data_IF_675770858677
#
_entry.id   IF_675770858677
#
_cell.length_a   1.000
_cell.length_b   1.000
_cell.length_c   1.000
_cell.angle_alpha   90.00
_cell.angle_beta   90.00
_cell.angle_gamma   90.00
#
_symmetry.space_group_name_H-M   'P 1'
#
loop_
_entity.id
_entity.type
_entity.pdbx_description
1 polymer ?
#
# COMPACT_ATOMS: atom_id res chain seq x y z
N UNK A 1 86.21 -1.06 5.26
CA UNK A 1 86.79 -1.56 3.68
C UNK A 1 86.35 -2.06 2.59
N UNK A 2 86.04 -1.60 1.34
CA UNK A 2 86.17 -2.29 0.02
C UNK A 2 84.64 -2.87 0.04
N UNK A 3 83.81 -2.01 -0.63
CA UNK A 3 83.06 -1.99 -2.10
C UNK A 3 82.99 -3.42 -2.50
N UNK A 4 82.15 -4.14 -3.04
CA UNK A 4 81.54 -4.41 -4.78
C UNK A 4 80.05 -4.05 -4.91
N UNK A 5 80.09 -3.22 -5.98
CA UNK A 5 78.89 -2.80 -6.78
C UNK A 5 79.07 -4.20 -7.57
N UNK A 6 77.19 -4.70 -7.52
CA UNK A 6 77.24 -5.75 -8.55
C UNK A 6 75.96 -4.73 -9.53
N UNK A 7 75.99 -5.32 -10.92
CA UNK A 7 75.27 -4.50 -12.31
C UNK A 7 73.85 -5.23 -11.91
N UNK A 8 73.12 -4.66 -11.85
CA UNK A 8 71.68 -5.55 -12.44
C UNK A 8 71.72 -5.04 -13.82
N UNK A 9 71.40 -5.80 -14.67
CA UNK A 9 70.79 -5.62 -16.35
C UNK A 9 69.09 -5.57 -16.00
N UNK A 10 68.68 -4.58 -17.29
CA UNK A 10 67.47 -4.45 -17.17
C UNK A 10 66.74 -5.39 -18.47
N UNK A 11 65.78 -6.04 -18.30
CA UNK A 11 65.11 -6.59 -19.39
C UNK A 11 64.17 -5.82 -19.48
N UNK A 12 63.79 -5.19 -21.00
CA UNK A 12 63.12 -4.73 -20.82
C UNK A 12 61.87 -5.81 -21.80
N UNK A 13 60.25 -6.03 -21.14
CA UNK A 13 59.39 -6.37 -21.92
C UNK A 13 58.53 -6.08 -22.34
N UNK A 14 58.94 -5.66 -23.81
CA UNK A 14 57.55 -4.93 -24.23
C UNK A 14 56.05 -5.82 -24.20
N UNK A 15 54.93 -5.27 -22.97
CA UNK A 15 53.83 -5.06 -23.77
C UNK A 15 52.94 -4.57 -25.14
N UNK A 16 52.58 -5.71 -25.32
CA UNK A 16 51.52 -5.53 -26.99
C UNK A 16 50.49 -5.34 -26.53
N UNK A 17 50.14 -4.13 -26.26
CA UNK A 17 48.25 -3.62 -25.64
C UNK A 17 47.71 -4.21 -27.06
N UNK A 18 46.84 -4.99 -27.08
CA UNK A 18 45.98 -5.38 -27.59
C UNK A 18 44.66 -4.51 -27.26
N UNK A 19 44.34 -3.67 -28.28
CA UNK A 19 43.34 -2.83 -28.22
C UNK A 19 42.08 -3.92 -28.59
N UNK A 20 41.18 -4.16 -27.45
CA UNK A 20 40.15 -5.07 -27.73
C UNK A 20 38.62 -4.12 -28.15
N UNK A 21 38.64 -3.51 -28.94
CA UNK A 21 37.32 -3.17 -29.26
C UNK A 21 36.20 -3.33 -29.15
N UNK A 22 35.58 -3.91 -27.62
CA UNK A 22 34.76 -4.07 -27.37
C UNK A 22 33.37 -3.38 -28.04
N UNK A 23 32.55 -3.85 -28.75
CA UNK A 23 31.61 -3.77 -29.60
C UNK A 23 30.48 -3.14 -28.41
N UNK A 24 29.94 -1.66 -28.09
CA UNK A 24 28.65 -1.52 -27.30
C UNK A 24 27.76 -2.72 -27.77
N UNK A 25 27.09 -3.45 -26.70
CA UNK A 25 26.15 -4.17 -27.54
C UNK A 25 24.45 -2.96 -26.94
N UNK A 26 23.76 -3.05 -28.34
CA UNK A 26 22.77 -2.30 -27.92
C UNK A 26 21.90 -2.97 -26.72
N UNK A 27 21.67 -1.97 -25.66
CA UNK A 27 20.94 -2.44 -24.71
C UNK A 27 19.40 -2.96 -25.18
N UNK A 28 19.55 -4.32 -25.05
CA UNK A 28 18.11 -4.93 -25.85
C UNK A 28 17.19 -4.34 -24.65
N UNK A 29 16.30 -3.46 -25.34
CA UNK A 29 14.89 -2.97 -24.92
C UNK A 29 14.29 -4.58 -24.28
N UNK A 30 13.82 -4.38 -23.04
CA UNK A 30 13.52 -5.56 -22.29
C UNK A 30 12.27 -6.06 -23.16
N UNK A 31 12.00 -7.52 -23.62
CA UNK A 31 10.91 -7.91 -24.40
C UNK A 31 9.60 -7.55 -23.81
N UNK A 32 8.47 -7.16 -24.57
CA UNK A 32 7.31 -6.76 -23.68
C UNK A 32 6.70 -8.21 -23.17
N UNK A 33 6.65 -8.45 -22.42
CA UNK A 33 5.57 -9.71 -22.17
C UNK A 33 4.59 -10.31 -22.96
N UNK A 34 4.83 -11.33 -24.10
CA UNK A 34 3.53 -12.02 -24.76
C UNK A 34 2.05 -11.82 -24.62
N UNK A 35 2.52 -11.59 -23.22
CA UNK A 35 0.63 -11.91 -22.26
C UNK A 35 0.36 -10.02 -22.23
N UNK A 36 1.01 -9.52 -22.13
CA UNK A 36 1.09 -7.74 -22.08
C UNK A 36 0.24 -7.41 -23.73
N UNK A 37 0.48 -7.88 -24.74
CA UNK A 37 0.22 -7.56 -26.25
C UNK A 37 -0.52 -8.30 -26.64
N UNK A 38 -1.33 -9.66 -26.11
CA UNK A 38 -2.44 -10.38 -26.96
C UNK A 38 -3.51 -9.61 -26.75
N UNK A 39 -4.01 -9.74 -27.71
CA UNK A 39 -5.64 -8.89 -27.94
C UNK A 39 -6.24 -9.26 -27.46
N UNK A 40 -7.41 -9.16 -26.96
CA UNK A 40 -8.64 -9.54 -25.83
C UNK A 40 -9.94 -8.78 -26.74
N UNK A 41 -10.88 -9.44 -27.12
CA UNK A 41 -12.44 -9.28 -27.33
C UNK A 41 -12.73 -8.56 -25.81
N UNK A 42 -13.16 -7.57 -25.67
CA UNK A 42 -14.23 -6.43 -24.84
C UNK A 42 -15.41 -7.02 -24.82
N UNK A 43 -15.93 -7.89 -25.80
CA UNK A 43 -17.77 -8.40 -25.22
C UNK A 43 -18.53 -7.02 -24.90
N UNK A 44 -19.78 -7.86 -24.41
CA UNK A 44 -20.79 -6.81 -23.61
C UNK A 44 -20.38 -6.95 -22.15
N UNK A 45 -19.56 -7.67 -21.48
CA UNK A 45 -18.99 -8.29 -20.34
C UNK A 45 -17.43 -8.19 -19.76
N UNK A 46 -17.20 -7.27 -19.11
CA UNK A 46 -15.47 -7.65 -19.23
C UNK A 46 -14.98 -7.74 -17.82
N UNK A 47 -14.13 -8.54 -17.54
CA UNK A 47 -13.11 -9.09 -16.18
C UNK A 47 -12.31 -8.07 -15.95
N UNK A 48 -12.51 -7.75 -14.20
CA UNK A 48 -11.65 -7.40 -13.47
C UNK A 48 -11.11 -8.07 -12.02
N UNK A 49 -9.87 -8.38 -12.09
CA UNK A 49 -9.59 -8.68 -10.68
C UNK A 49 -9.71 -8.03 -9.44
N UNK A 50 -10.11 -8.63 -8.11
CA UNK A 50 -9.82 -8.06 -7.12
C UNK A 50 -9.23 -8.84 -5.79
N UNK A 51 -7.75 -8.27 -5.55
CA UNK A 51 -7.31 -9.09 -4.69
C UNK A 51 -7.36 -8.15 -3.21
N UNK A 52 -8.05 -9.34 -2.03
CA UNK A 52 -8.38 -8.37 -0.84
C UNK A 52 -8.14 -9.57 0.63
N UNK A 53 -7.36 -9.08 1.34
CA UNK A 53 -7.78 -10.46 2.29
C UNK A 53 -9.01 -10.55 2.98
N UNK A 54 -9.39 -11.93 2.25
CA UNK A 54 -10.91 -11.72 2.92
C UNK A 54 -11.26 -12.56 3.59
N UNK A 55 -10.34 -13.52 4.29
CA UNK A 55 -9.81 -14.53 5.10
C UNK A 55 -8.54 -13.96 6.26
N UNK A 56 -8.46 -14.52 7.02
CA UNK A 56 -6.94 -14.46 8.00
C UNK A 56 -7.83 -13.17 8.90
N UNK A 57 -6.30 -12.39 9.42
CA UNK A 57 -6.40 -11.73 10.73
C UNK A 57 -6.57 -10.28 9.82
N UNK A 58 -6.42 -9.96 9.21
CA UNK A 58 -6.64 -9.03 8.01
C UNK A 58 -8.22 -8.83 7.41
N UNK A 59 -8.81 -9.70 7.58
CA UNK A 59 -10.25 -9.65 7.08
C UNK A 59 -10.96 -8.38 6.67
N UNK A 60 -11.09 -7.92 8.05
CA UNK A 60 -11.89 -6.50 8.35
C UNK A 60 -11.40 -5.73 7.08
N UNK A 61 -10.26 -5.69 6.68
CA UNK A 61 -10.04 -4.79 5.58
C UNK A 61 -10.22 -5.02 4.56
N UNK A 62 -10.22 -6.41 4.03
CA UNK A 62 -10.49 -6.79 2.89
C UNK A 62 -12.03 -7.12 2.41
N UNK A 63 -12.43 -7.56 3.54
CA UNK A 63 -13.82 -7.48 3.54
C UNK A 63 -14.51 -6.22 2.50
N UNK A 64 -14.12 -4.98 3.33
CA UNK A 64 -14.63 -3.81 3.21
C UNK A 64 -13.94 -3.76 1.70
N UNK A 65 -13.25 -3.78 1.47
CA UNK A 65 -12.27 -3.57 -0.22
C UNK A 65 -13.56 -4.11 -1.29
N UNK A 66 -13.70 -5.36 -0.88
CA UNK A 66 -14.43 -6.21 -1.72
C UNK A 66 -15.71 -5.75 -2.10
N UNK A 67 -16.47 -5.22 -1.06
CA UNK A 67 -17.65 -4.79 -1.16
C UNK A 67 -18.01 -3.66 -1.61
N UNK A 68 -17.04 -3.09 -1.12
CA UNK A 68 -17.17 -1.35 -1.91
C UNK A 68 -16.85 -1.67 -3.43
N UNK A 69 -15.61 -2.55 -3.98
CA UNK A 69 -15.91 -2.58 -5.15
C UNK A 69 -16.57 -3.52 -5.77
N UNK A 70 -17.63 -4.36 -5.37
CA UNK A 70 -18.80 -4.94 -5.80
C UNK A 70 -20.04 -3.69 -5.74
N UNK A 71 -20.07 -2.89 -5.00
CA UNK A 71 -20.83 -1.76 -5.26
C UNK A 71 -20.97 -0.68 -6.34
N UNK A 72 -19.40 -0.50 -6.45
CA UNK A 72 -19.08 0.38 -7.49
C UNK A 72 -19.68 -0.79 -9.18
N UNK A 73 -19.47 -1.84 -8.97
CA UNK A 73 -19.51 -2.73 -9.93
C UNK A 73 -20.94 -2.90 -10.41
N UNK A 74 -21.48 -3.32 -8.89
CA UNK A 74 -23.49 -3.21 -9.42
C UNK A 74 -23.64 -2.10 -9.79
N UNK A 75 -23.46 -0.41 -9.36
CA UNK A 75 -23.95 0.70 -9.70
C UNK A 75 -23.80 1.09 -11.00
N UNK A 76 -22.60 0.38 -11.72
CA UNK A 76 -21.52 0.81 -12.72
C UNK A 76 -22.85 -0.35 -13.97
N UNK A 77 -23.02 -1.56 -13.64
CA UNK A 77 -23.58 -2.61 -14.54
C UNK A 77 -25.03 -1.96 -14.39
N UNK A 78 -25.86 -1.27 -13.61
CA UNK A 78 -27.65 -0.77 -13.99
C UNK A 78 -27.35 0.71 -14.56
N UNK A 79 -26.35 1.34 -14.41
CA UNK A 79 -26.67 1.94 -15.73
C UNK A 79 -26.81 1.79 -17.18
N UNK A 80 -27.71 3.17 -17.55
CA UNK A 80 -27.94 2.34 -19.10
C UNK A 80 -27.28 2.55 -19.98
N UNK A 81 -26.56 3.87 -20.13
CA UNK A 81 -25.37 3.82 -20.10
C UNK A 81 -24.21 2.75 -20.98
N UNK A 82 -23.83 1.77 -19.41
CA UNK A 82 -22.88 0.86 -19.73
C UNK A 82 -24.09 -0.66 -19.95
N UNK A 83 -24.99 -0.60 -20.52
CA UNK A 83 -25.52 -2.41 -21.08
C UNK A 83 -24.46 -2.60 -21.90
N UNK A 84 -23.84 -2.46 -22.75
CA UNK A 84 -22.77 -3.16 -23.88
C UNK A 84 -21.46 -3.33 -22.87
N UNK A 85 -21.29 -2.65 -21.62
CA UNK A 85 -19.91 -2.51 -21.31
C UNK A 85 -19.98 -3.00 -19.59
N UNK A 86 -20.88 -4.06 -19.11
CA UNK A 86 -21.07 -4.56 -17.64
C UNK A 86 -19.28 -5.26 -17.57
N UNK A 87 -19.20 -5.58 -16.21
CA UNK A 87 -18.10 -5.76 -15.47
C UNK A 87 -18.51 -7.18 -14.38
N UNK A 88 -17.56 -7.87 -14.84
CA UNK A 88 -17.75 -9.20 -13.87
C UNK A 88 -16.41 -8.97 -13.10
N UNK A 89 -16.68 -8.97 -11.82
CA UNK A 89 -15.23 -9.33 -10.72
C UNK A 89 -15.09 -11.10 -10.66
N UNK A 90 -13.24 -11.28 -10.95
CA UNK A 90 -13.07 -12.73 -10.16
C UNK A 90 -12.54 -11.83 -8.90
N UNK A 91 -12.71 -12.57 -7.95
CA UNK A 91 -12.10 -12.26 -6.80
C UNK A 91 -11.22 -13.08 -5.95
N UNK A 92 -10.01 -12.37 -5.73
CA UNK A 92 -8.88 -13.66 -4.39
C UNK A 92 -8.51 -13.34 -3.41
N UNK A 93 -8.31 -14.14 -2.82
CA UNK A 93 -8.43 -13.83 -1.03
C UNK A 93 -6.45 -14.17 -0.66
N UNK A 94 -6.02 -12.64 -0.10
CA UNK A 94 -4.63 -12.34 -0.41
C UNK A 94 -4.21 -12.80 1.22
N UNK A 95 -5.12 -13.21 1.70
CA UNK A 95 -4.66 -13.53 3.20
C UNK A 95 -3.48 -12.71 4.43
N UNK A 96 -3.71 -11.25 3.88
CA UNK A 96 -2.72 -10.18 5.03
C UNK A 96 -2.62 -10.60 6.05
N UNK A 97 -1.33 -10.68 6.83
CA UNK A 97 -1.17 -11.16 7.79
C UNK A 97 -0.68 -12.60 8.64
N UNK A 98 -1.10 -13.46 7.25
CA UNK A 98 -0.78 -14.86 6.86
C UNK A 98 0.85 -15.21 5.97
N UNK A 99 0.67 -14.63 5.20
CA UNK A 99 1.86 -14.93 4.48
C UNK A 99 1.41 -14.61 2.84
N UNK A 100 2.47 -13.34 2.70
CA UNK A 100 2.23 -12.84 1.64
C UNK A 100 1.92 -14.05 -0.18
N UNK A 101 2.57 -15.48 0.03
CA UNK A 101 2.54 -16.60 -0.90
C UNK A 101 1.19 -16.35 -1.46
N UNK A 102 0.17 -16.12 -0.68
CA UNK A 102 -1.44 -15.90 -0.80
C UNK A 102 -1.62 -14.88 -2.15
N UNK A 103 -1.17 -13.35 -1.37
CA UNK A 103 -0.91 -12.48 -2.79
C UNK A 103 0.01 -13.07 -4.14
N UNK A 104 0.47 -13.89 -4.19
CA UNK A 104 1.40 -14.22 -5.10
C UNK A 104 0.29 -15.30 -6.24
N UNK A 105 0.17 -16.07 -5.22
CA UNK A 105 -1.13 -16.96 -6.03
C UNK A 105 -2.40 -16.55 -6.77
N UNK A 106 -2.96 -15.36 -6.14
CA UNK A 106 -3.61 -14.58 -6.27
C UNK A 106 -3.60 -14.26 -7.83
N UNK A 107 -2.40 -13.05 -7.59
CA UNK A 107 -1.37 -12.31 -9.03
C UNK A 107 -1.51 -13.32 -9.90
N UNK A 108 -0.65 -14.79 -9.99
CA UNK A 108 -0.98 -15.82 -11.01
C UNK A 108 -2.13 -16.42 -11.47
N UNK A 109 -2.92 -16.03 -10.99
CA UNK A 109 -4.11 -16.85 -11.43
C UNK A 109 -4.86 -15.60 -11.97
N UNK A 110 -4.80 -14.34 -11.77
CA UNK A 110 -5.16 -13.11 -12.44
C UNK A 110 -4.87 -12.86 -13.83
N UNK A 111 -3.20 -13.53 -13.37
CA UNK A 111 -2.10 -13.57 -14.58
C UNK A 111 -2.57 -14.38 -15.97
N UNK A 112 -2.83 -15.69 -15.47
CA UNK A 112 -3.17 -16.55 -16.33
C UNK A 112 -4.59 -16.74 -16.98
N UNK A 113 -5.19 -15.94 -16.54
CA UNK A 113 -7.04 -16.07 -16.70
C UNK A 113 -6.92 -14.76 -17.97
N UNK A 114 -6.98 -14.83 -19.16
CA UNK A 114 -7.03 -14.08 -20.37
C UNK A 114 -7.98 -13.01 -20.14
N UNK A 115 -8.98 -13.31 -19.44
CA UNK A 115 -10.39 -12.59 -19.30
C UNK A 115 -9.74 -11.33 -18.29
N UNK A 116 -9.59 -11.55 -17.63
CA UNK A 116 -8.71 -10.17 -16.66
C UNK A 116 -7.75 -9.46 -17.05
N UNK A 117 -8.50 -8.79 -16.91
CA UNK A 117 -7.96 -6.91 -17.90
C UNK A 117 -7.05 -5.98 -17.00
N UNK A 118 -7.04 -6.28 -15.76
CA UNK A 118 -6.57 -5.07 -14.77
C UNK A 118 -7.01 -5.62 -13.19
N UNK A 119 -6.24 -5.53 -11.97
CA UNK A 119 -6.89 -5.70 -11.08
C UNK A 119 -6.82 -4.51 -9.76
N UNK A 120 -7.96 -4.64 -8.96
CA UNK A 120 -8.25 -4.20 -7.54
C UNK A 120 -7.04 -4.91 -6.62
N UNK A 121 -6.39 -3.59 -5.80
CA UNK A 121 -5.38 -4.79 -4.78
C UNK A 121 -4.19 -4.61 -5.24
N UNK A 122 -3.40 -5.66 -4.24
CA UNK A 122 -3.36 -6.24 -2.96
C UNK A 122 -3.76 -4.75 -1.84
N UNK A 123 -4.40 -5.40 -0.63
CA UNK A 123 -4.28 -4.32 0.17
C UNK A 123 -2.77 -3.80 0.84
N UNK A 124 -1.78 -5.01 1.14
CA UNK A 124 -0.97 -4.96 2.00
C UNK A 124 0.45 -4.11 1.51
N UNK A 125 1.42 -3.06 1.97
CA UNK A 125 2.51 -3.19 1.39
C UNK A 125 3.70 -3.82 0.71
N UNK A 126 3.62 -5.18 1.58
CA UNK A 126 4.06 -6.51 1.21
C UNK A 126 3.78 -7.21 0.43
N UNK A 127 2.69 -7.42 0.25
CA UNK A 127 1.25 -8.29 -0.85
C UNK A 127 2.13 -7.10 -2.03
N UNK A 128 1.69 -6.14 -2.13
CA UNK A 128 1.80 -5.33 -3.46
C UNK A 128 4.03 -5.70 -3.99
N UNK A 129 5.03 -6.06 -2.92
CA UNK A 129 6.10 -6.52 -2.70
C UNK A 129 6.50 -7.49 -3.53
N UNK A 130 5.61 -8.04 -3.31
CA UNK A 130 5.73 -9.77 -3.64
C UNK A 130 4.84 -10.44 -4.71
N UNK A 131 3.70 -9.16 -4.69
CA UNK A 131 3.11 -10.52 -6.32
C UNK A 131 3.52 -9.54 -7.62
N UNK A 132 4.15 -8.19 -7.46
CA UNK A 132 4.29 -7.14 -8.53
C UNK A 132 4.97 -8.87 -9.60
N UNK A 133 5.87 -8.77 -9.47
CA UNK A 133 6.59 -10.00 -10.47
C UNK A 133 5.56 -10.64 -11.48
N UNK A 134 4.48 -11.27 -10.73
CA UNK A 134 3.64 -11.91 -11.27
C UNK A 134 2.17 -10.84 -11.95
N UNK A 135 1.86 -9.91 -11.60
CA UNK A 135 1.13 -9.12 -12.11
C UNK A 135 2.26 -8.06 -13.48
N UNK A 136 3.66 -8.33 -13.56
CA UNK A 136 4.48 -7.67 -14.47
C UNK A 136 4.02 -9.03 -15.82
N UNK A 137 4.55 -10.03 -15.28
CA UNK A 137 4.72 -11.29 -16.31
C UNK A 137 3.44 -11.10 -16.88
N UNK A 138 2.25 -11.47 -16.24
CA UNK A 138 0.88 -11.53 -16.87
C UNK A 138 0.70 -9.99 -17.57
N UNK A 139 1.14 -9.14 -17.71
CA UNK A 139 1.19 -7.33 -18.04
C UNK A 139 -0.02 -7.13 -17.65
N UNK A 140 -0.41 -7.13 -16.41
CA UNK A 140 -1.81 -6.71 -15.90
C UNK A 140 -1.14 -5.21 -14.86
N UNK A 141 -2.23 -4.16 -15.18
CA UNK A 141 -1.75 -3.11 -13.75
C UNK A 141 -2.76 -3.27 -13.17
N UNK A 142 -2.40 -2.82 -11.60
CA UNK A 142 -3.38 -2.91 -10.59
C UNK A 142 -3.13 -1.83 -10.04
N UNK A 143 -4.10 -1.75 -9.27
CA UNK A 143 -4.53 -0.38 -8.54
C UNK A 143 -4.74 -0.89 -6.75
N UNK A 144 -3.99 -0.39 -5.98
CA UNK A 144 -4.40 -0.89 -4.65
C UNK A 144 -5.13 0.45 -3.91
N UNK A 145 -5.98 0.44 -2.99
CA UNK A 145 -6.60 1.21 -2.48
C UNK A 145 -6.48 1.68 -0.80
N UNK A 146 -5.12 0.72 -0.59
CA UNK A 146 -4.86 0.71 0.86
C UNK A 146 -2.79 0.90 1.21
N UNK A 147 -2.25 0.27 -0.16
CA UNK A 147 -0.84 -0.09 -0.06
C UNK A 147 0.32 1.92 -0.07
N UNK A 148 0.34 1.80 1.26
CA UNK A 148 0.95 3.36 1.35
C UNK A 148 2.49 3.65 1.56
N UNK A 149 3.04 2.39 1.27
CA UNK A 149 5.05 2.15 1.43
C UNK A 149 5.45 3.21 0.06
N UNK A 150 5.75 4.04 0.14
CA UNK A 150 7.12 5.14 -0.06
C UNK A 150 7.57 4.72 -1.58
N UNK A 151 8.18 3.21 -1.48
CA UNK A 151 9.30 2.46 -1.86
C UNK A 151 8.53 1.91 -3.34
N UNK A 152 6.94 2.11 -3.57
CA UNK A 152 6.11 1.18 -4.16
C UNK A 152 5.81 1.48 -5.84
N UNK A 153 6.64 3.43 -4.68
CA UNK A 153 6.27 4.08 -6.50
C UNK A 153 7.76 4.94 -6.81
N UNK A 154 8.29 4.83 -6.10
CA UNK A 154 9.72 5.63 -6.26
C UNK A 154 10.69 5.10 -7.58
N UNK A 155 10.20 4.07 -8.18
CA UNK A 155 11.22 3.16 -9.05
C UNK A 155 12.34 2.53 -9.12
N UNK A 156 12.81 2.35 -7.49
CA UNK A 156 14.20 2.27 -7.45
C UNK A 156 14.54 0.78 -6.74
N UNK A 157 13.58 1.19 -4.96
CA UNK A 157 13.60 0.14 -3.96
C UNK A 157 12.44 -0.90 -4.51
N UNK A 158 12.48 -2.14 -3.45
CA UNK A 158 11.91 -3.11 -3.73
C UNK A 158 11.10 -3.82 -5.16
N UNK A 159 12.26 -3.08 -6.21
CA UNK A 159 12.05 -3.54 -7.65
C UNK A 159 10.91 -2.71 -8.26
N UNK A 160 11.37 -2.30 -9.51
CA UNK A 160 10.32 -1.07 -10.48
C UNK A 160 9.14 -1.26 -10.72
N UNK A 161 7.89 -0.86 -10.21
CA UNK A 161 6.68 -0.96 -10.59
C UNK A 161 5.97 -0.24 -11.37
N UNK A 162 7.27 0.90 -11.63
CA UNK A 162 6.21 1.58 -12.76
C UNK A 162 5.81 1.75 -14.14
N UNK A 163 4.42 2.05 -14.00
CA UNK A 163 2.94 1.10 -15.42
C UNK A 163 2.26 0.66 -14.68
N UNK A 164 2.48 -0.51 -13.84
CA UNK A 164 1.88 -1.77 -13.32
C UNK A 164 1.11 -1.36 -12.35
N UNK A 165 1.66 -0.73 -11.02
CA UNK A 165 1.24 -0.64 -10.02
C UNK A 165 0.92 0.96 -9.92
N UNK A 166 -0.33 1.57 -8.81
CA UNK A 166 -1.25 2.80 -9.23
C UNK A 166 -1.73 2.64 -7.28
N UNK A 167 -2.42 3.87 -6.90
CA UNK A 167 -2.98 3.66 -5.49
C UNK A 167 -3.79 4.82 -5.52
N UNK A 168 -4.86 4.90 -4.97
CA UNK A 168 -6.11 5.59 -4.53
C UNK A 168 -5.96 6.31 -3.18
N UNK A 169 -4.75 6.54 -2.52
CA UNK A 169 -4.32 6.52 -1.34
C UNK A 169 -3.12 7.26 -1.00
N UNK A 170 -2.91 8.43 -0.21
CA UNK A 170 -1.45 9.01 0.10
C UNK A 170 -0.88 8.22 0.33
N UNK A 171 0.50 8.42 0.61
CA UNK A 171 1.57 7.23 0.70
C UNK A 171 2.21 7.73 2.08
N UNK A 172 3.03 6.79 2.52
CA UNK A 172 3.86 7.32 3.68
C UNK A 172 4.49 8.92 4.00
N UNK A 173 4.73 9.32 3.05
CA UNK A 173 5.47 10.51 2.90
C UNK A 173 4.55 11.71 3.38
N UNK A 174 3.09 11.48 3.06
CA UNK A 174 2.37 12.50 4.33
C UNK A 174 2.25 11.90 5.40
N UNK A 175 1.95 10.67 5.82
CA UNK A 175 1.38 10.09 7.20
C UNK A 175 2.62 9.79 7.80
N UNK A 176 3.56 9.71 7.66
CA UNK A 176 4.54 10.24 8.64
C UNK A 176 5.05 11.23 9.09
N UNK A 177 5.35 12.63 8.54
CA UNK A 177 5.15 13.71 8.46
C UNK A 177 3.70 14.23 9.62
N UNK A 178 3.04 13.58 9.01
CA UNK A 178 1.30 14.22 9.44
C UNK A 178 1.63 13.61 11.46
N UNK A 179 1.57 12.41 11.35
CA UNK A 179 1.73 11.98 13.02
C UNK A 179 3.35 12.35 13.97
N UNK A 180 4.29 12.05 13.35
CA UNK A 180 5.37 12.79 14.01
C UNK A 180 5.35 14.21 14.00
N UNK A 181 4.69 15.24 13.50
CA UNK A 181 4.31 16.55 13.75
C UNK A 181 3.43 16.50 15.18
N UNK A 182 2.22 16.41 14.90
CA UNK A 182 1.39 15.84 15.74
C UNK A 182 1.79 15.48 17.33
N UNK A 183 2.81 14.41 17.45
CA UNK A 183 3.72 13.81 18.27
C UNK A 183 4.17 15.19 19.09
N UNK A 184 4.97 15.89 18.33
CA UNK A 184 5.74 17.21 18.36
C UNK A 184 4.66 18.18 19.05
N UNK A 185 4.03 18.80 17.88
CA UNK A 185 3.66 20.47 17.92
C UNK A 185 1.93 20.50 19.07
N UNK A 186 1.69 18.96 19.18
CA UNK A 186 0.21 18.79 19.59
C UNK A 186 0.22 18.14 20.95
N UNK A 187 0.81 17.14 20.50
CA UNK A 187 0.33 15.89 22.11
C UNK A 187 2.19 16.61 23.30
N UNK A 188 3.21 17.17 22.81
CA UNK A 188 4.48 17.58 23.22
C UNK A 188 5.17 16.60 23.36
N UNK A 189 4.78 15.51 22.43
CA UNK A 189 5.75 13.81 23.15
C UNK A 189 7.77 14.71 23.24
N UNK A 190 8.15 14.48 23.88
CA UNK A 190 9.74 14.37 24.42
C UNK A 190 10.37 12.91 24.28
N UNK A 191 9.70 11.49 24.39
CA UNK A 191 9.95 10.75 24.42
C UNK A 191 8.98 9.20 23.97
N UNK A 192 9.46 8.85 22.77
CA UNK A 192 8.19 7.79 22.05
C UNK A 192 8.95 6.25 22.04
N UNK A 193 8.29 5.52 22.12
CA UNK A 193 8.73 4.19 21.91
C UNK A 193 8.36 3.73 20.52
N UNK A 194 9.21 3.32 19.79
CA UNK A 194 8.36 2.85 18.29
C UNK A 194 8.80 1.02 18.23
N UNK A 195 7.48 0.41 17.86
CA UNK A 195 7.52 -1.13 17.81
C UNK A 195 6.84 -1.31 16.66
N UNK A 196 7.78 -1.39 15.08
CA UNK A 196 7.42 -2.17 14.38
C UNK A 196 6.86 -3.52 14.41
N UNK A 197 6.33 -4.10 13.36
CA UNK A 197 5.46 -5.81 12.93
C UNK A 197 6.04 -6.19 12.34
N UNK A 198 7.96 -5.86 11.95
CA UNK A 198 8.44 -6.50 10.87
C UNK A 198 8.26 -6.39 9.58
N UNK A 199 6.59 -6.11 9.16
CA UNK A 199 6.15 -5.73 7.88
C UNK A 199 6.96 -4.40 7.21
N UNK A 200 6.46 -5.25 6.05
CA UNK A 200 7.24 -4.23 4.86
C UNK A 200 6.44 -2.76 4.89
N UNK A 201 4.73 -2.86 5.33
CA UNK A 201 4.38 -1.54 5.73
C UNK A 201 4.41 -0.93 7.06
N UNK A 202 4.86 -1.34 7.88
CA UNK A 202 5.61 -1.11 9.20
C UNK A 202 6.46 -0.36 9.85
N UNK A 203 7.65 -1.18 8.75
CA UNK A 203 8.80 -0.86 9.05
C UNK A 203 9.48 0.56 8.55
N UNK A 204 8.50 0.85 6.92
CA UNK A 204 8.53 1.82 6.35
C UNK A 204 7.84 2.77 7.10
N UNK A 205 7.25 2.96 7.73
CA UNK A 205 6.00 3.85 8.53
C UNK A 205 6.82 4.37 9.36
N UNK A 206 7.64 3.35 10.13
CA UNK A 206 8.37 3.68 11.60
C UNK A 206 9.58 4.42 11.29
N UNK A 207 10.40 4.05 9.96
CA UNK A 207 11.96 4.84 9.73
C UNK A 207 11.21 6.24 9.54
N UNK A 208 10.42 6.23 8.58
CA UNK A 208 10.03 7.70 8.36
C UNK A 208 9.86 8.94 9.56
N UNK A 209 8.30 8.31 10.40
CA UNK A 209 8.34 9.14 11.74
C UNK A 209 9.89 9.19 12.53
N UNK A 210 10.34 7.96 12.76
CA UNK A 210 11.47 8.10 13.53
C UNK A 210 12.71 8.83 13.09
N UNK A 211 13.01 9.11 11.84
CA UNK A 211 13.41 10.16 11.55
C UNK A 211 13.29 11.65 11.36
N UNK A 212 11.87 12.07 11.54
CA UNK A 212 11.39 13.49 11.69
C UNK A 212 11.27 13.37 13.08
N UNK A 213 10.71 12.25 14.38
CA UNK A 213 11.26 12.52 15.75
C UNK A 213 12.61 12.78 15.88
N UNK A 214 13.66 12.51 15.76
CA UNK A 214 15.12 12.72 15.97
C UNK A 214 15.56 13.78 15.45
N UNK A 215 15.18 14.15 14.28
CA UNK A 215 15.19 15.67 14.09
C UNK A 215 14.95 16.65 14.30
N UNK A 216 13.89 16.32 15.64
CA UNK A 216 13.45 17.85 15.93
C UNK A 216 13.44 17.35 17.58
N UNK A 217 14.45 16.74 17.98
CA UNK A 217 14.92 16.26 19.41
C UNK A 217 14.11 15.32 20.33
N UNK A 218 13.72 14.99 20.06
CA UNK A 218 12.94 13.55 20.44
C UNK A 218 13.86 12.17 20.68
N UNK A 219 13.55 11.99 21.91
CA UNK A 219 14.11 10.83 22.36
C UNK A 219 13.48 9.30 21.88
N UNK A 220 14.07 8.43 20.67
CA UNK A 220 13.24 8.02 19.98
C UNK A 220 14.13 6.18 20.61
N UNK A 221 13.39 5.66 21.12
CA UNK A 221 14.07 4.14 21.38
C UNK A 221 12.83 3.30 20.47
N UNK A 222 13.26 2.07 19.27
CA UNK A 222 12.88 1.62 18.66
C UNK A 222 13.14 -0.26 18.67
N UNK A 223 11.88 -1.05 18.72
CA UNK A 223 12.30 -2.65 18.73
C UNK A 223 11.25 -2.96 17.85
N UNK A 224 11.39 -3.77 16.86
CA UNK A 224 10.79 -5.37 16.28
C UNK A 224 9.80 -5.77 16.79
N UNK A 225 8.91 -6.35 16.50
CA UNK A 225 8.14 -7.73 17.00
C UNK A 225 7.89 -8.42 15.97
N UNK A 226 7.53 -9.99 15.59
CA UNK A 226 7.11 -10.38 14.40
C UNK A 226 5.02 -10.37 14.72
N UNK A 227 4.87 -9.88 12.97
CA UNK A 227 2.96 -9.56 12.90
C UNK A 227 2.75 -10.87 14.09
N UNK A 228 2.73 -12.13 14.30
CA UNK A 228 2.39 -12.89 14.86
C UNK A 228 2.44 -13.09 16.32
N UNK A 229 3.25 -12.12 16.89
CA UNK A 229 3.33 -11.88 18.02
C UNK A 229 1.92 -11.64 18.67
N UNK A 230 1.19 -12.62 20.08
CA UNK A 230 0.40 -12.74 20.51
C UNK A 230 0.70 -12.47 22.23
N UNK A 231 2.25 -12.57 22.90
CA UNK A 231 2.60 -12.28 24.26
C UNK A 231 3.36 -11.02 24.11
N UNK A 232 3.08 -10.03 24.27
CA UNK A 232 3.76 -8.76 24.41
C UNK A 232 4.90 -8.13 25.84
N UNK A 233 4.83 -9.42 26.42
CA UNK A 233 5.19 -9.06 28.07
C UNK A 233 6.76 -8.39 27.83
N UNK A 234 7.32 -9.14 27.03
CA UNK A 234 8.64 -8.73 26.42
C UNK A 234 9.38 -7.53 26.27
N UNK A 235 8.32 -6.90 25.12
CA UNK A 235 8.61 -5.92 24.41
C UNK A 235 8.12 -4.55 25.30
N UNK A 236 7.09 -4.81 26.53
CA UNK A 236 6.46 -4.19 27.14
C UNK A 236 7.43 -3.71 28.22
N UNK A 237 8.16 -5.22 28.81
CA UNK A 237 8.92 -4.93 30.29
C UNK A 237 10.29 -3.82 29.69
N UNK A 238 10.74 -3.72 28.13
CA UNK A 238 11.61 -3.16 27.54
C UNK A 238 11.03 -1.30 27.89
N UNK A 239 9.70 -1.14 27.54
CA UNK A 239 9.34 0.28 27.23
C UNK A 239 9.93 1.11 29.15
N UNK A 240 9.90 2.31 29.08
CA UNK A 240 10.26 2.75 30.41
C UNK A 240 9.54 3.52 30.91
N UNK A 241 8.52 3.64 32.07
CA UNK A 241 8.05 4.12 32.53
C UNK A 241 7.81 5.76 32.14
N UNK A 242 8.81 6.17 32.07
CA UNK A 242 9.10 7.96 31.07
C UNK A 242 8.69 8.22 30.70
N UNK A 243 8.29 7.20 29.60
CA UNK A 243 7.84 7.50 27.76
C UNK A 243 6.59 7.83 27.60
N UNK A 244 6.14 8.79 26.97
CA UNK A 244 4.67 9.63 26.77
C UNK A 244 4.01 9.20 25.72
N UNK A 245 4.46 8.15 24.86
CA UNK A 245 3.63 7.11 23.77
C UNK A 245 4.31 6.00 23.28
N UNK A 246 3.64 5.30 22.40
CA UNK A 246 4.51 4.03 22.20
C UNK A 246 3.90 4.12 20.51
N UNK A 247 4.52 4.59 19.58
CA UNK A 247 3.60 4.03 18.17
C UNK A 247 4.00 3.09 17.24
N UNK A 248 2.90 2.33 16.99
CA UNK A 248 2.72 0.78 16.43
C UNK A 248 2.20 0.90 15.09
N UNK A 249 2.86 1.50 14.01
CA UNK A 249 2.56 1.62 12.64
C UNK A 249 2.23 -0.03 12.33
N UNK A 250 1.09 -0.56 12.70
CA UNK A 250 0.49 -2.00 12.37
C UNK A 250 -0.49 -1.88 11.70
N UNK A 251 -1.02 -3.26 11.18
CA UNK A 251 -2.18 -3.55 10.53
C UNK A 251 -3.32 -4.56 10.88
N UNK A 252 -2.92 -5.08 12.38
CA UNK A 252 -4.01 -5.78 12.67
C UNK A 252 -4.35 -5.07 14.30
N UNK A 253 -5.63 -4.92 14.14
CA UNK A 253 -6.61 -4.16 14.85
C UNK A 253 -6.55 -5.05 16.10
N UNK A 254 -6.77 -6.31 16.08
CA UNK A 254 -7.00 -7.32 17.23
C UNK A 254 -5.43 -7.25 17.96
N UNK A 255 -4.42 -7.16 17.82
CA UNK A 255 -3.37 -7.18 18.22
C UNK A 255 -2.63 -6.00 18.93
N UNK A 256 -3.00 -4.91 17.94
CA UNK A 256 -2.77 -3.49 19.02
C UNK A 256 -3.83 -3.45 20.17
N UNK A 257 -4.49 -4.15 19.66
CA UNK A 257 -6.04 -3.81 21.03
C UNK A 257 -5.30 -5.24 22.42
N UNK A 258 -4.68 -6.49 21.83
CA UNK A 258 -4.20 -6.79 22.99
C UNK A 258 -3.06 -6.55 23.74
N UNK A 259 -1.78 -5.77 22.40
CA UNK A 259 -0.82 -4.95 23.13
C UNK A 259 -1.29 -3.92 24.09
N UNK A 260 -2.49 -3.07 24.14
CA UNK A 260 -2.58 -2.02 24.66
C UNK A 260 -3.21 -2.66 26.18
N UNK A 261 -4.45 -3.73 25.84
CA UNK A 261 -4.60 -4.21 27.30
C UNK A 261 -3.16 -4.93 28.11
N UNK A 262 -2.23 -5.42 27.23
CA UNK A 262 -0.73 -6.26 28.25
C UNK A 262 -0.30 -5.02 28.96
N UNK A 263 -0.16 -4.05 28.11
CA UNK A 263 0.56 -2.06 28.53
C UNK A 263 -0.15 -1.98 30.05
N UNK A 264 -1.74 -1.85 29.74
CA UNK A 264 -2.26 -1.65 30.71
C UNK A 264 -2.04 -2.69 31.95
N UNK A 265 -2.30 -3.72 31.86
CA UNK A 265 -2.04 -4.71 32.73
C UNK A 265 -0.64 -4.76 33.47
N UNK A 266 0.12 -4.53 32.75
CA UNK A 266 1.89 -3.87 33.24
C UNK A 266 1.86 -2.66 33.95
N UNK A 267 0.46 -1.98 34.16
CA UNK A 267 0.87 -0.69 35.15
C UNK A 267 1.31 0.45 34.29
N UNK A 268 1.32 0.61 33.34
CA UNK A 268 2.17 1.61 32.15
C UNK A 268 0.92 1.62 31.38
N UNK A 269 -0.54 2.30 31.49
CA UNK A 269 -1.91 2.08 31.10
C UNK A 269 -1.98 3.76 30.91
N UNK A 270 -0.78 4.67 31.79
CA UNK A 270 -0.48 5.96 31.26
C UNK A 270 -0.16 6.52 30.01
N UNK A 271 1.01 5.56 29.52
CA UNK A 271 1.72 5.76 28.00
C UNK A 271 0.61 5.69 27.08
N UNK A 272 0.37 6.44 26.03
CA UNK A 272 -0.32 6.85 25.02
C UNK A 272 0.04 5.33 23.87
N UNK A 273 -0.85 4.88 22.95
CA UNK A 273 -0.42 4.51 21.73
C UNK A 273 -0.91 5.50 20.90
N UNK A 274 -0.15 5.54 19.66
CA UNK A 274 -0.28 5.76 18.50
C UNK A 274 -0.65 4.98 17.33
N UNK A 275 -1.29 4.61 16.75
CA UNK A 275 -1.19 4.01 15.21
C UNK A 275 -1.37 4.88 14.07
N UNK A 276 -1.83 3.76 13.02
CA UNK A 276 -1.81 3.72 11.82
C UNK A 276 -2.95 3.70 10.99
N UNK A 277 -3.15 4.11 9.82
CA UNK A 277 -4.00 3.57 9.18
C UNK A 277 -4.89 2.05 9.19
N UNK A 278 -3.53 0.97 9.03
CA UNK A 278 -3.77 0.02 8.94
C UNK A 278 -4.56 -0.76 10.61
N UNK A 279 -4.68 0.07 11.57
CA UNK A 279 -5.26 -0.31 12.79
C UNK A 279 -6.52 1.13 12.92
N UNK A 280 -6.97 1.50 12.23
CA UNK A 280 -8.63 1.98 11.85
C UNK A 280 -9.46 1.56 12.09
N UNK A 281 -10.15 0.63 13.09
CA UNK A 281 -11.02 -0.27 13.09
C UNK A 281 -11.67 -0.27 14.27
N UNK A 282 -13.03 0.78 14.11
CA UNK A 282 -14.09 1.21 15.34
C UNK A 282 -14.34 -0.45 15.56
N UNK A 283 -14.61 -0.07 16.92
CA UNK A 283 -15.26 -1.46 17.85
C UNK A 283 -14.16 -2.59 17.87
N UNK A 284 -13.50 -2.69 16.93
CA UNK A 284 -11.92 -3.67 17.55
C UNK A 284 -10.48 -3.44 18.41
N UNK A 285 -10.19 -2.09 17.49
CA UNK A 285 -9.33 -1.31 18.73
C UNK A 285 -10.16 -0.14 19.92
N UNK A 286 -9.98 -0.60 20.82
CA UNK A 286 -10.86 0.18 21.74
C UNK A 286 -10.02 0.86 22.93
N UNK A 287 -8.73 0.62 22.96
CA UNK A 287 -7.61 1.55 23.91
C UNK A 287 -7.95 2.85 23.75
N UNK A 288 -8.78 3.15 25.13
CA UNK A 288 -9.42 4.88 24.97
C UNK A 288 -8.18 5.72 25.48
N UNK A 289 -8.06 7.38 24.96
CA UNK A 289 -7.70 7.99 24.86
C UNK A 289 -5.84 7.30 23.82
N UNK A 290 -6.01 6.57 23.23
CA UNK A 290 -5.37 6.35 22.08
C UNK A 290 -5.63 7.41 20.96
N UNK A 291 -4.30 6.93 19.85
CA UNK A 291 -4.08 8.26 19.04
C UNK A 291 -4.24 7.06 17.58
N UNK A 292 -4.99 7.39 16.22
CA UNK A 292 -4.69 6.94 15.28
C UNK A 292 -4.63 7.91 14.01
N UNK A 293 -3.96 7.58 12.76
CA UNK A 293 -4.05 8.10 11.60
C UNK A 293 -4.86 7.64 10.60
N UNK A 294 -5.27 8.13 9.92
CA UNK A 294 -6.26 7.52 8.62
C UNK A 294 -6.52 8.19 7.61
N UNK A 295 -6.49 7.61 6.54
CA UNK A 295 -6.86 8.31 4.94
C UNK A 295 -8.47 9.37 5.11
N UNK A 296 -7.75 10.25 3.76
CA UNK A 296 -9.48 11.41 4.23
C UNK A 296 -10.87 10.30 4.31
N UNK A 297 -11.69 10.85 5.04
CA UNK A 297 -12.44 10.06 5.20
C UNK A 297 -13.84 10.85 5.21
N UNK A 298 -14.83 11.22 4.48
CA UNK A 298 -16.23 12.25 4.05
C UNK A 298 -17.45 11.21 4.92
N UNK A 299 -17.79 11.14 5.85
CA UNK A 299 -19.46 9.99 5.65
C UNK A 299 -20.51 11.15 5.46
N UNK A 300 -20.20 12.58 5.31
CA UNK A 300 -21.56 13.15 4.74
C UNK A 300 -21.52 12.99 2.50
N UNK A 301 -20.14 11.98 2.36
CA UNK A 301 -20.53 11.87 1.11
C UNK A 301 -22.02 10.96 0.59
N UNK A 302 -22.86 11.47 -0.33
CA UNK A 302 -23.88 11.11 -1.10
C UNK A 302 -24.07 9.52 -0.87
N UNK A 303 -23.02 9.06 -1.32
CA UNK A 303 -22.72 7.99 -1.78
C UNK A 303 -22.44 6.69 -0.89
N UNK A 304 -21.59 7.58 -0.21
CA UNK A 304 -21.03 6.66 1.52
C UNK A 304 -22.35 6.56 2.05
N UNK A 305 -23.36 7.66 2.68
CA UNK A 305 -24.84 7.81 2.98
C UNK A 305 -25.54 6.69 2.51
N UNK A 306 -25.49 6.81 0.93
CA UNK A 306 -26.49 5.68 0.77
C UNK A 306 -26.16 4.10 0.84
N UNK A 307 -24.87 3.78 0.97
CA UNK A 307 -24.05 2.77 0.93
C UNK A 307 -23.88 1.91 2.17
N UNK A 308 -24.41 2.92 3.65
CA UNK A 308 -24.64 2.94 4.66
C UNK A 308 -25.58 2.42 4.86
N UNK A 309 -26.81 2.98 4.53
CA UNK A 309 -28.19 2.86 4.55
C UNK A 309 -28.84 1.36 3.76
N UNK A 310 -28.27 1.27 2.91
CA UNK A 310 -28.38 0.12 2.21
C UNK A 310 -28.02 -1.57 2.74
N UNK A 311 -26.94 -1.05 3.51
CA UNK A 311 -26.13 -2.35 4.10
C UNK A 311 -26.25 -2.09 5.28
N UNK A 312 -26.79 -1.42 6.23
CA UNK A 312 -26.97 -1.29 7.98
C UNK A 312 -25.84 -0.95 8.31
N UNK A 313 -24.94 -0.43 8.15
CA UNK A 313 -23.67 -0.80 8.30
C UNK A 313 -22.92 0.56 8.43
N UNK A 314 -21.49 0.51 8.84
CA UNK A 314 -20.78 1.62 9.29
C UNK A 314 -20.63 2.32 8.00
N UNK A 315 -19.17 3.12 7.59
CA UNK A 315 -18.94 3.71 6.36
C UNK A 315 -17.93 2.64 5.60
N UNK A 316 -17.03 1.80 6.31
CA UNK A 316 -15.72 0.75 5.79
C UNK A 316 -14.59 1.48 5.28
N UNK A 317 -14.24 2.37 6.09
CA UNK A 317 -13.38 3.00 5.87
C UNK A 317 -12.09 2.50 5.06
N UNK A 318 -11.48 1.37 5.08
CA UNK A 318 -10.93 0.80 3.45
C UNK A 318 -11.56 0.81 2.24
N UNK A 319 -12.99 0.75 2.34
CA UNK A 319 -14.31 0.38 0.90
C UNK A 319 -13.95 1.35 0.00
N UNK A 320 -13.82 2.63 0.33
CA UNK A 320 -14.36 4.02 -0.15
C UNK A 320 -12.86 4.27 -1.07
N UNK A 321 -11.61 4.07 -0.81
CA UNK A 321 -10.73 4.01 -1.63
C UNK A 321 -10.38 3.00 -2.63
N UNK A 322 -11.42 1.69 -2.15
CA UNK A 322 -10.90 0.54 -2.97
C UNK A 322 -12.08 0.83 -4.29
N UNK A 323 -13.03 1.24 -3.82
CA UNK A 323 -14.55 1.20 -4.81
C UNK A 323 -13.65 2.67 -5.48
N UNK A 324 -12.92 3.71 -5.14
CA UNK A 324 -12.66 4.57 -6.61
C UNK A 324 -11.25 3.76 -7.42
N UNK A 325 -10.83 2.85 -6.60
CA UNK A 325 -9.83 1.97 -7.38
C UNK A 325 -10.65 1.01 -8.22
N UNK A 326 -11.73 0.80 -7.82
CA UNK A 326 -12.93 -0.20 -9.15
C UNK A 326 -12.92 0.68 -9.99
N UNK A 327 -13.33 2.32 -9.76
CA UNK A 327 -13.55 2.90 -10.55
C UNK A 327 -12.82 3.85 -12.05
N UNK A 328 -11.29 3.69 -11.31
CA UNK A 328 -10.21 4.05 -12.18
C UNK A 328 -10.01 2.83 -12.98
N UNK A 329 -9.79 1.31 -12.61
CA UNK A 329 -9.96 0.19 -13.45
C UNK A 329 -10.77 0.52 -14.06
N UNK A 330 -11.76 -0.09 -13.89
CA UNK A 330 -13.36 -0.03 -14.77
C UNK A 330 -13.29 0.71 -15.94
N UNK A 331 -13.19 2.42 -15.61
CA UNK A 331 -12.58 3.38 -16.78
C UNK A 331 -11.52 3.36 -17.19
N UNK A 332 -10.72 2.81 -17.01
CA UNK A 332 -9.73 2.24 -18.05
C UNK A 332 -9.50 0.99 -18.98
N UNK A 333 -10.16 0.29 -18.11
CA UNK A 333 -10.68 -0.82 -19.21
C UNK A 333 -11.28 -0.85 -20.28
N UNK A 334 -12.93 0.08 -19.98
CA UNK A 334 -13.79 1.18 -20.97
C UNK A 334 -13.31 1.96 -21.68
N UNK A 335 -11.93 2.88 -21.56
CA UNK A 335 -11.83 3.12 -22.55
C UNK A 335 -10.47 2.99 -23.39
N UNK A 336 -9.72 1.99 -22.89
CA UNK A 336 -9.01 1.05 -23.90
C UNK A 336 -10.03 0.16 -25.34
N UNK A 337 -11.29 -0.48 -24.35
CA UNK A 337 -11.60 -1.16 -25.35
C UNK A 337 -12.41 -0.36 -26.70
N UNK A 338 -12.74 1.12 -25.70
CA UNK A 338 -13.46 1.89 -27.19
C UNK A 338 -12.18 1.64 -27.96
N UNK A 339 -10.89 2.86 -27.70
CA UNK A 339 -10.47 2.94 -28.36
C UNK A 339 -9.65 1.53 -29.14
N UNK A 340 -9.80 -0.05 -29.10
CA UNK A 340 -9.69 -0.89 -29.76
C UNK A 340 -10.35 -0.94 -30.97
N UNK A 341 -11.71 -0.28 -30.45
CA UNK A 341 -12.47 -0.87 -31.72
C UNK A 341 -13.44 -1.95 -31.21
N UNK A 342 -13.96 -2.24 -29.67
CA UNK A 342 -14.11 -3.59 -29.00
C UNK A 342 -13.19 -4.82 -28.76
N UNK A 343 -11.68 -4.27 -29.19
CA UNK A 343 -11.23 -4.98 -28.72
C UNK A 343 -9.80 -4.15 -27.52
N UNK A 344 -9.05 -5.35 -26.87
CA UNK A 344 -7.72 -4.30 -25.76
C UNK A 344 -6.92 -5.29 -25.89
N UNK A 345 -5.95 -4.97 -24.82
CA UNK A 345 -4.73 -5.44 -24.22
C UNK A 345 -4.30 -4.36 -23.36
N UNK A 346 -4.14 -5.72 -22.22
CA UNK A 346 -3.56 -5.23 -20.89
C UNK A 346 -2.44 -4.21 -20.84
N UNK A 347 -1.74 -4.12 -22.03
CA UNK A 347 -0.91 -3.04 -21.72
C UNK A 347 -1.83 -2.01 -22.41
N UNK A 348 -2.59 -1.79 -23.31
CA UNK A 348 -3.31 -0.36 -23.97
C UNK A 348 -4.51 -0.07 -22.41
N UNK A 349 -4.75 -1.12 -21.34
CA UNK A 349 -5.60 -0.73 -20.34
C UNK A 349 -4.53 -0.36 -19.25
N UNK A 350 -3.63 -0.41 -18.97
CA UNK A 350 -2.20 0.00 -18.35
C UNK A 350 -2.16 1.76 -18.83
N UNK A 351 -1.77 1.80 -19.83
CA UNK A 351 -1.89 3.30 -20.27
C UNK A 351 -3.08 4.16 -19.81
N UNK A 352 -4.28 3.24 -20.19
CA UNK A 352 -5.65 4.32 -19.45
C UNK A 352 -5.45 4.38 -18.10
N UNK A 353 -4.99 3.38 -17.26
CA UNK A 353 -4.93 3.30 -15.78
C UNK A 353 -3.74 4.85 -15.75
N UNK A 354 -2.97 4.81 -16.29
CA UNK A 354 -1.75 6.04 -16.26
C UNK A 354 -2.63 7.33 -16.38
N UNK A 355 -3.23 7.36 -17.35
CA UNK A 355 -4.44 8.44 -17.65
C UNK A 355 -4.90 8.63 -16.90
N UNK A 356 -5.64 8.19 -16.01
CA UNK A 356 -6.33 8.68 -14.86
C UNK A 356 -6.68 10.11 -14.63
N UNK A 357 -7.59 10.97 -14.96
CA UNK A 357 -7.96 11.90 -14.13
C UNK A 357 -9.16 12.13 -13.90
N UNK A 358 -9.99 11.54 -12.82
CA UNK A 358 -11.17 11.97 -11.85
C UNK A 358 -10.93 13.22 -11.20
N UNK A 359 -11.59 14.53 -11.60
CA UNK A 359 -11.48 15.52 -11.43
C UNK A 359 -12.32 15.63 -9.73
N UNK A 360 -13.03 14.95 -9.47
CA UNK A 360 -13.95 14.09 -7.84
C UNK A 360 -13.72 13.08 -7.76
N UNK A 361 -13.74 12.95 -6.61
CA UNK A 361 -14.02 10.96 -6.15
C UNK A 361 -15.31 11.04 -5.13
N UNK A 362 -15.07 10.21 -4.85
CA UNK A 362 -16.21 9.70 -3.07
C UNK A 362 -14.98 9.94 -2.07
N UNK A 363 -14.22 9.78 -2.42
CA UNK A 363 -12.51 10.48 -1.03
C UNK A 363 -13.26 12.30 -0.66
N UNK A 364 -13.29 12.88 -1.99
CA UNK A 364 -13.30 13.89 -1.62
C UNK A 364 -12.51 15.17 -2.31
N UNK A 365 -11.61 14.21 -3.30
CA UNK A 365 -10.61 14.42 -4.03
C UNK A 365 -10.32 14.49 -5.43
N UNK A 366 -9.71 14.53 -5.79
CA UNK A 366 -9.03 14.50 -7.05
C UNK A 366 -7.60 13.34 -7.56
N UNK A 367 -8.08 12.34 -8.31
CA UNK A 367 -7.13 10.89 -8.47
C UNK A 367 -7.05 11.62 -9.87
N UNK A 368 -5.41 11.49 -9.62
CA UNK A 368 -4.56 11.52 -11.05
C UNK A 368 -2.77 10.96 -10.32
N UNK A 369 -3.11 10.60 -11.59
CA UNK A 369 -1.02 9.67 -11.76
C UNK A 369 -0.07 10.92 -12.20
N UNK A 370 1.01 10.76 -11.28
CA UNK A 370 2.24 10.84 -11.96
C UNK A 370 2.97 9.70 -12.61
N UNK A 371 4.17 9.59 -13.31
CA UNK A 371 4.39 8.76 -14.42
C UNK A 371 5.12 7.09 -13.81
N UNK A 372 5.22 8.06 -12.32
CA UNK A 372 5.36 6.84 -11.74
C UNK A 372 3.85 5.94 -10.66
N UNK A 373 3.33 6.25 -11.01
CA UNK A 373 2.05 5.72 -10.49
C UNK A 373 1.45 6.13 -8.79
N UNK A 374 2.11 7.47 -8.58
CA UNK A 374 1.91 7.92 -7.39
C UNK A 374 0.66 8.87 -7.93
N UNK A 375 -0.09 9.22 -6.40
CA UNK A 375 -1.17 10.15 -6.67
C UNK A 375 -0.63 11.57 -7.21
N UNK A 376 -0.68 12.61 -7.83
CA UNK A 376 -0.53 13.99 -8.44
C UNK A 376 -0.39 14.73 -7.13
N UNK A 377 -1.87 15.15 -6.38
CA UNK A 377 -2.26 15.61 -4.99
C UNK A 377 -2.58 14.78 -4.04
N UNK A 378 -1.74 14.20 -3.37
CA UNK A 378 -2.14 13.51 -2.44
C UNK A 378 -3.07 14.35 -1.53
N UNK A 379 -4.01 13.75 -0.85
CA UNK A 379 -4.73 14.45 0.68
C UNK A 379 -4.23 13.96 1.60
N UNK A 380 -4.56 14.88 2.49
CA UNK A 380 -3.62 14.65 4.09
C UNK A 380 -4.17 13.68 4.69
N UNK A 381 -3.42 12.93 5.63
CA UNK A 381 -4.05 11.79 6.75
C UNK A 381 -4.43 13.22 7.78
N UNK A 382 -5.73 12.20 8.42
CA UNK A 382 -6.85 13.12 9.64
C UNK A 382 -6.13 12.08 11.18
N UNK A 383 -6.22 12.59 12.00
CA UNK A 383 -5.81 12.17 13.14
C UNK A 383 -6.93 12.08 13.98
N UNK A 384 -6.85 10.67 14.55
CA UNK A 384 -8.13 9.89 15.47
C UNK A 384 -8.13 10.14 16.63
N UNK A 385 -8.72 10.18 17.24
CA UNK A 385 -8.87 9.74 18.86
C UNK A 385 -9.83 8.60 19.19
N UNK A 386 -9.44 7.37 19.90
CA UNK A 386 -10.18 6.36 20.27
C UNK A 386 -11.07 7.00 21.63
N UNK A 387 -12.09 6.84 21.30
CA UNK A 387 -12.76 7.36 22.74
C UNK A 387 -13.29 6.27 23.74
N UNK A 388 -13.80 6.45 24.90
CA UNK A 388 -14.74 4.85 25.80
C UNK A 388 -14.82 4.27 25.16
N UNK A 389 -16.36 4.68 24.00
CA UNK A 389 -17.02 3.90 23.75
C UNK A 389 -16.42 2.64 22.18
N UNK A 390 -15.03 2.97 22.14
CA UNK A 390 -14.26 2.68 20.72
C UNK A 390 -14.75 3.36 19.80
N UNK A 391 -15.41 4.28 19.43
CA UNK A 391 -15.30 4.99 18.29
C UNK A 391 -14.13 5.78 18.07
N UNK A 392 -13.76 6.40 16.68
CA UNK A 392 -12.66 7.18 16.44
C UNK A 392 -13.50 8.38 16.26
N UNK A 393 -12.67 9.21 16.80
CA UNK A 393 -13.15 11.00 16.51
C UNK A 393 -12.05 11.41 16.16
N UNK A 394 -12.27 12.17 15.03
CA UNK A 394 -11.11 13.14 14.00
C UNK A 394 -11.06 14.43 15.55
N UNK A 395 -10.12 14.64 15.02
CA UNK A 395 -9.07 15.77 15.98
C UNK A 395 -7.90 16.49 15.18
N UNK A 396 -7.68 15.77 14.31
CA UNK A 396 -6.26 17.11 13.27
C UNK A 396 -6.68 16.31 12.03
#
# INVERSE_FOLDING_TARGET
>A
MLRKVGAIAAVAAAFAVAVSTTAWGSAKTPARSAAATKKVSCGTTRTIGVAAPLTGPAASIGVQQLHWAQYFVKRWNHAKAHRKAKIKIVQGDTQLGVDTSFAVKVAHSFASNSKVLAAVGPAGSQEVVASTAAYKKGGLGFVSGSATRISLTDGHTDGNRIGYFFRTVPNDGVQAPTVAHYMIKTLKWKRVYIIDDQETYSQGLADGVQAILKKNGVSVTRDSISQQTSDFSSVIAKIPNNYQGVYIPWQLAPQAQAFGQQLQAAGKGHIKLFGSDGLFAPGVWKIAGSYDSAFPYNPANKAVQAYVKAHKGNGEFFGLPSYVAAQVVVGAVTRACKAGHGKTTRAAVRKQIAKTNLKTSILGFRVAYQKSGEMKLPAAFGIYQIQKNGSFKRIG
#
